data_IF_128651165630
#
_entry.id   IF_128651165630
#
_cell.length_a   1.000
_cell.length_b   1.000
_cell.length_c   1.000
_cell.angle_alpha   90.00
_cell.angle_beta   90.00
_cell.angle_gamma   90.00
#
_symmetry.space_group_name_H-M   'P 1'
#
loop_
_entity.id
_entity.type
_entity.pdbx_description
1 polymer ?
#
# COMPACT_ATOMS: atom_id res chain seq x y z
N UNK A 1 -2.28 -9.65 6.86
CA UNK A 1 -1.91 -9.91 5.29
C UNK A 1 -2.98 -10.43 4.80
N UNK A 2 -3.40 -9.93 3.51
CA UNK A 2 -4.94 -10.00 2.81
C UNK A 2 -4.62 -11.44 2.13
N UNK A 3 -3.38 -12.09 2.23
CA UNK A 3 -3.17 -13.41 1.71
C UNK A 3 -3.42 -13.81 -0.33
N UNK A 4 -3.22 -12.70 -0.40
CA UNK A 4 -3.73 -12.88 -2.19
C UNK A 4 -3.83 -11.51 -2.64
N UNK A 5 -3.51 -11.80 -3.98
CA UNK A 5 -3.78 -10.40 -5.04
C UNK A 5 -5.92 -9.90 -5.56
N UNK A 6 -5.63 -8.19 -4.87
CA UNK A 6 -7.22 -7.87 -5.49
C UNK A 6 -7.47 -8.28 -7.06
N UNK A 7 -8.77 -8.74 -7.34
CA UNK A 7 -8.94 -9.06 -8.94
C UNK A 7 -9.60 -7.75 -9.20
N UNK A 8 -9.53 -6.88 -8.64
CA UNK A 8 -10.24 -5.44 -9.28
C UNK A 8 -9.39 -4.43 -9.12
N UNK A 9 -10.09 -3.33 -9.37
CA UNK A 9 -8.76 -2.11 -9.31
C UNK A 9 -8.27 -1.83 -7.95
N UNK A 10 -7.72 -1.81 -7.54
CA UNK A 10 -6.41 -1.00 -6.76
C UNK A 10 -6.67 0.92 -7.02
N UNK A 11 -6.55 1.13 -6.00
CA UNK A 11 -6.94 2.56 -6.02
C UNK A 11 -5.41 3.42 -5.73
N UNK A 12 -5.00 4.54 -6.00
CA UNK A 12 -3.78 5.14 -5.78
C UNK A 12 -4.23 6.45 -5.77
N UNK A 13 -3.71 7.50 -5.32
CA UNK A 13 -3.84 8.66 -5.11
C UNK A 13 -2.87 9.33 -5.78
N UNK A 14 -1.31 9.46 -5.74
CA UNK A 14 -0.60 10.27 -6.17
C UNK A 14 0.22 9.63 -5.50
N UNK A 15 0.65 8.31 -6.17
CA UNK A 15 1.90 7.50 -6.49
C UNK A 15 3.07 8.09 -6.64
N UNK A 16 3.61 9.32 -6.41
CA UNK A 16 5.18 10.22 -7.11
C UNK A 16 6.06 8.82 -7.45
N UNK A 17 6.04 7.75 -6.58
CA UNK A 17 7.16 6.72 -7.01
C UNK A 17 6.72 6.10 -7.98
N UNK A 18 5.61 5.76 -8.38
CA UNK A 18 5.21 5.12 -9.50
C UNK A 18 4.81 6.29 -10.92
N UNK A 19 4.81 7.21 -10.82
CA UNK A 19 4.69 8.69 -11.49
C UNK A 19 5.29 9.02 -11.94
N UNK A 20 5.87 8.89 -13.55
CA UNK A 20 6.77 9.46 -13.96
C UNK A 20 6.54 11.13 -14.53
N UNK A 21 5.23 11.21 -15.24
CA UNK A 21 4.37 12.06 -15.53
C UNK A 21 3.21 12.14 -15.36
N UNK A 22 2.26 13.32 -14.57
CA UNK A 22 0.77 14.00 -15.19
C UNK A 22 0.42 14.15 -16.14
N UNK A 23 -0.65 13.25 -16.88
CA UNK A 23 -0.92 13.92 -18.52
C UNK A 23 -2.31 15.01 -18.14
N UNK A 24 -1.92 15.80 -18.26
CA UNK A 24 -2.55 17.04 -18.28
C UNK A 24 -3.99 17.55 -16.98
N UNK A 25 -4.85 17.30 -17.43
CA UNK A 25 -5.91 17.55 -16.26
C UNK A 25 -6.89 15.97 -15.95
N UNK A 26 -6.66 15.03 -17.14
CA UNK A 26 -6.78 13.51 -16.89
C UNK A 26 -6.61 12.86 -15.65
N UNK A 27 -7.07 11.44 -15.31
CA UNK A 27 -6.30 10.41 -14.68
C UNK A 27 -5.50 9.92 -15.07
N UNK A 28 -5.26 9.99 -16.47
CA UNK A 28 -3.94 9.17 -16.85
C UNK A 28 -2.43 9.79 -16.64
N UNK A 29 -1.64 8.88 -16.38
CA UNK A 29 -0.42 9.27 -15.92
C UNK A 29 0.72 8.17 -16.90
N UNK A 30 1.69 8.98 -16.41
CA UNK A 30 2.87 8.27 -17.90
C UNK A 30 3.47 7.30 -16.09
N UNK A 31 3.26 6.01 -16.12
CA UNK A 31 3.98 5.18 -14.75
C UNK A 31 5.46 5.01 -15.61
N UNK A 32 6.28 4.69 -13.88
CA UNK A 32 7.93 4.67 -13.91
C UNK A 32 7.99 2.99 -14.86
N UNK A 33 8.90 2.82 -15.55
CA UNK A 33 9.39 1.71 -15.96
C UNK A 33 9.18 0.61 -15.05
N UNK A 34 9.71 0.63 -13.95
CA UNK A 34 10.15 -0.35 -12.53
C UNK A 34 8.77 -0.47 -11.62
N UNK A 35 7.84 0.94 -11.57
CA UNK A 35 6.40 0.58 -11.58
C UNK A 35 5.45 -0.43 -12.13
N UNK A 36 5.66 -0.11 -13.59
CA UNK A 36 4.87 -0.84 -14.65
C UNK A 36 5.54 -1.98 -14.91
N UNK A 37 6.36 -2.37 -14.85
CA UNK A 37 7.15 -4.07 -14.41
C UNK A 37 6.77 -4.60 -13.34
N UNK A 38 6.41 -3.89 -12.18
CA UNK A 38 5.84 -4.46 -10.45
C UNK A 38 4.53 -4.60 -10.71
N UNK A 39 3.74 -4.06 -10.96
CA UNK A 39 2.68 -4.07 -11.08
C UNK A 39 2.24 -5.00 -12.11
N UNK A 40 2.42 -5.11 -13.42
CA UNK A 40 2.27 -6.62 -13.90
C UNK A 40 2.99 -8.01 -13.37
N UNK A 41 4.33 -8.03 -12.78
CA UNK A 41 4.35 -8.82 -11.88
C UNK A 41 3.55 -9.26 -10.92
N UNK A 42 2.87 -8.38 -10.06
CA UNK A 42 2.11 -8.58 -9.33
C UNK A 42 0.60 -8.50 -9.77
N UNK A 43 0.03 -8.43 -10.58
CA UNK A 43 -1.40 -8.80 -10.99
C UNK A 43 -1.99 -7.69 -10.91
N UNK A 44 -1.71 -6.27 -10.64
CA UNK A 44 -2.60 -5.37 -9.93
C UNK A 44 -2.65 -4.57 -11.05
N UNK A 45 -4.56 -4.23 -11.59
CA UNK A 45 -5.22 -3.40 -12.24
C UNK A 45 -4.83 -1.75 -11.31
N UNK A 46 -4.16 -1.14 -11.78
CA UNK A 46 -3.88 0.13 -10.79
C UNK A 46 -5.29 1.31 -11.65
N UNK A 47 -5.91 1.87 -10.64
CA UNK A 47 -6.38 2.98 -10.57
C UNK A 47 -6.03 4.46 -9.99
N UNK A 48 -5.51 5.22 -11.02
CA UNK A 48 -5.75 6.87 -10.56
C UNK A 48 -6.71 7.58 -10.08
N UNK A 49 -6.54 7.84 -8.75
CA UNK A 49 -7.96 9.14 -8.56
C UNK A 49 -7.56 10.23 -9.45
N UNK A 50 -9.00 11.26 -9.63
CA UNK A 50 -8.94 12.32 -9.83
C UNK A 50 -7.96 12.93 -9.11
N UNK A 51 -7.50 14.15 -9.69
CA UNK A 51 -6.50 15.27 -9.05
C UNK A 51 -7.76 16.61 -8.64
N UNK A 52 -7.66 16.79 -7.26
CA UNK A 52 -8.55 17.94 -6.85
C UNK A 52 -9.54 17.54 -6.08
N UNK A 53 -10.93 18.68 -5.88
CA UNK A 53 -11.56 18.41 -4.73
C UNK A 53 -12.53 17.11 -5.42
N UNK A 54 -12.77 17.01 -6.95
CA UNK A 54 -13.49 15.97 -7.44
C UNK A 54 -13.33 14.50 -7.12
N UNK A 55 -11.76 14.45 -7.02
CA UNK A 55 -11.40 13.04 -6.54
C UNK A 55 -11.43 13.08 -4.91
N UNK A 56 -11.16 13.56 -4.30
CA UNK A 56 -11.62 13.57 -2.72
C UNK A 56 -12.60 12.36 -2.21
N UNK A 57 -13.83 12.41 -2.76
CA UNK A 57 -14.64 11.52 -2.49
C UNK A 57 -14.43 10.17 -3.05
N UNK A 58 -13.66 9.74 -3.60
CA UNK A 58 -13.10 8.44 -3.90
C UNK A 58 -12.40 7.62 -3.05
N UNK A 59 -11.76 8.59 -1.54
CA UNK A 59 -11.20 7.86 -0.86
C UNK A 59 -11.92 8.59 0.57
N UNK A 60 -12.95 9.04 0.55
CA UNK A 60 -13.52 9.60 1.79
C UNK A 60 -13.77 8.34 3.13
N UNK A 61 -13.94 7.40 2.58
CA UNK A 61 -14.15 6.42 3.52
C UNK A 61 -13.14 5.59 4.25
N UNK A 62 -12.14 5.66 3.23
CA UNK A 62 -10.24 5.22 3.85
C UNK A 62 -9.90 6.21 4.64
N UNK A 63 -10.19 7.90 4.56
CA UNK A 63 -9.75 8.95 5.10
C UNK A 63 -10.08 9.08 6.34
N UNK A 64 -11.47 8.57 6.51
CA UNK A 64 -12.74 9.07 7.30
C UNK A 64 -12.34 7.52 8.45
N UNK A 65 -11.92 6.53 8.36
CA UNK A 65 -11.34 5.40 9.09
C UNK A 65 -9.89 5.37 9.72
N UNK A 66 -9.47 6.01 8.76
CA UNK A 66 -8.00 6.65 8.84
C UNK A 66 -8.02 7.59 10.47
N UNK A 67 -8.84 8.30 10.27
CA UNK A 67 -9.15 9.58 11.01
C UNK A 67 -9.99 9.04 12.38
N UNK A 68 -10.33 8.20 12.36
CA UNK A 68 -11.41 7.08 13.92
C UNK A 68 -10.14 6.32 14.29
N UNK A 69 -9.11 6.06 13.41
CA UNK A 69 -8.42 4.90 14.00
C UNK A 69 -7.63 5.77 15.04
N UNK A 70 -7.09 6.69 14.63
CA UNK A 70 -6.47 7.99 15.00
C UNK A 70 -6.70 8.22 16.85
N UNK A 71 -7.83 9.01 16.53
CA UNK A 71 -8.92 9.27 17.63
C UNK A 71 -8.72 8.45 18.75
N UNK A 72 -8.97 7.15 18.15
CA UNK A 72 -9.50 5.67 19.12
C UNK A 72 -8.59 5.66 19.75
N UNK A 73 -7.06 5.48 19.55
CA UNK A 73 -5.95 4.60 19.39
C UNK A 73 -4.87 5.65 19.71
N UNK A 74 -4.45 6.27 18.90
CA UNK A 74 -3.39 7.21 18.96
C UNK A 74 -3.71 8.49 19.75
N UNK A 75 -4.75 8.88 20.50
CA UNK A 75 -5.24 9.90 20.64
C UNK A 75 -5.73 9.90 22.45
N UNK A 76 -5.09 10.52 23.52
CA UNK A 76 -3.77 10.74 23.58
C UNK A 76 -2.70 9.84 22.96
N UNK A 77 -1.35 10.47 23.06
CA UNK A 77 0.11 9.89 22.39
C UNK A 77 -0.01 8.30 23.02
N UNK A 78 0.04 7.17 23.03
CA UNK A 78 0.21 6.18 23.45
C UNK A 78 1.92 6.23 24.29
N UNK A 79 1.73 6.15 25.69
CA UNK A 79 3.10 6.01 26.60
C UNK A 79 3.71 4.88 26.07
N UNK A 80 4.71 4.35 25.61
CA UNK A 80 5.20 2.86 24.98
C UNK A 80 7.22 3.71 24.86
N UNK A 81 7.63 2.32 25.35
CA UNK A 81 8.88 2.49 25.56
C UNK A 81 9.73 1.82 24.16
N UNK A 82 9.03 1.60 23.04
CA UNK A 82 9.40 1.39 22.40
C UNK A 82 8.58 1.14 20.85
N UNK A 83 8.85 1.19 19.78
CA UNK A 83 8.23 1.01 18.25
C UNK A 83 7.89 -0.43 18.15
N UNK A 84 8.49 -1.44 18.94
CA UNK A 84 8.18 -3.08 18.84
C UNK A 84 6.96 -3.28 19.33
N UNK A 85 6.61 -2.65 20.77
CA UNK A 85 5.54 -2.07 21.85
C UNK A 85 4.24 -1.46 21.54
N UNK A 86 4.44 -0.23 20.11
CA UNK A 86 3.64 0.24 20.03
C UNK A 86 2.69 -0.68 18.67
N UNK A 87 3.29 -1.01 17.57
CA UNK A 87 3.72 -2.39 16.86
C UNK A 87 2.47 -3.09 17.03
N UNK A 88 2.55 -4.09 18.30
CA UNK A 88 2.20 -4.78 19.06
C UNK A 88 0.63 -4.56 19.56
N UNK A 89 0.55 -3.22 19.92
CA UNK A 89 -1.13 -2.85 20.48
C UNK A 89 -1.53 -2.27 19.13
N UNK A 90 -0.98 -1.81 17.90
CA UNK A 90 -1.89 -1.35 16.52
C UNK A 90 -1.97 -2.59 16.17
N UNK A 91 -1.50 -4.15 16.25
CA UNK A 91 -1.88 -5.29 15.70
C UNK A 91 -3.53 -5.73 16.74
N UNK A 92 -3.02 -5.26 18.17
CA UNK A 92 -4.55 -5.78 18.72
C UNK A 92 -5.81 -4.93 18.47
N UNK A 93 -5.22 -3.77 18.55
CA UNK A 93 -6.59 -2.71 17.60
C UNK A 93 -7.08 -3.02 16.45
N UNK A 94 -6.19 -3.37 15.68
CA UNK A 94 -6.53 -3.79 13.85
C UNK A 94 -7.12 -5.16 14.32
N UNK A 95 -6.78 -6.29 14.76
CA UNK A 95 -8.05 -7.61 15.41
C UNK A 95 -9.09 -6.82 15.90
N UNK A 96 -9.20 -6.24 16.73
CA UNK A 96 -10.49 -5.82 17.39
C UNK A 96 -11.13 -4.91 16.43
N UNK A 97 -10.79 -4.20 15.29
CA UNK A 97 -12.06 -4.10 14.48
C UNK A 97 -12.24 -4.55 13.21
N UNK A 98 -11.75 -6.20 13.39
CA UNK A 98 -12.42 -7.11 12.68
C UNK A 98 -13.97 -7.25 13.08
N UNK A 99 -14.34 -7.13 14.23
CA UNK A 99 -15.24 -7.14 15.00
C UNK A 99 -16.23 -6.19 14.94
N UNK A 100 -16.15 -5.32 14.50
CA UNK A 100 -16.57 -3.83 14.42
C UNK A 100 -18.01 -3.78 13.24
N UNK A 101 -19.16 -3.20 13.62
CA UNK A 101 -19.78 -2.97 12.32
C UNK A 101 -19.72 -1.26 12.11
N UNK A 102 -19.58 -1.34 10.35
CA UNK A 102 -20.29 0.03 9.81
C UNK A 102 -21.33 0.05 9.66
N UNK A 103 -21.32 1.54 10.12
CA UNK A 103 -23.21 1.95 10.60
C UNK A 103 -23.99 1.09 10.71
N UNK A 104 -25.08 0.93 9.90
CA UNK A 104 -26.25 0.00 9.83
C UNK A 104 -26.01 -1.34 9.07
N UNK A 105 -24.65 -1.75 8.62
CA UNK A 105 -24.07 -2.94 7.78
C UNK A 105 -24.49 -4.19 8.48
N UNK A 106 -25.14 -5.00 8.20
CA UNK A 106 -25.67 -6.23 8.97
C UNK A 106 -24.50 -7.03 9.17
N UNK A 107 -22.93 -7.25 8.49
CA UNK A 107 -21.86 -7.74 9.22
C UNK A 107 -20.78 -7.05 9.29
N UNK A 108 -20.01 -7.59 10.76
CA UNK A 108 -18.78 -6.95 11.60
C UNK A 108 -17.64 -6.60 9.66
N UNK A 109 -16.60 -6.01 9.66
CA UNK A 109 -15.65 -6.22 8.72
C UNK A 109 -15.15 -7.56 8.44
N UNK A 110 -14.60 -7.70 9.60
CA UNK A 110 -14.15 -9.61 9.50
C UNK A 110 -15.00 -10.57 8.55
N UNK A 111 -16.38 -10.55 9.11
CA UNK A 111 -16.97 -11.15 7.92
C UNK A 111 -17.15 -10.73 6.86
N UNK A 112 -17.16 -9.71 6.48
CA UNK A 112 -17.28 -9.27 4.69
C UNK A 112 -16.26 -9.20 4.33
N UNK A 113 -14.61 -9.44 4.92
CA UNK A 113 -13.60 -9.76 4.41
C UNK A 113 -13.06 -10.81 4.19
N UNK A 114 -13.79 -11.87 5.11
CA UNK A 114 -13.81 -13.09 4.94
C UNK A 114 -14.57 -13.79 3.59
N UNK A 115 -15.26 -13.32 3.37
CA UNK A 115 -16.26 -13.20 2.23
C UNK A 115 -15.36 -12.94 0.62
N UNK A 116 -14.69 -11.80 0.88
CA UNK A 116 -14.05 -11.23 -0.31
C UNK A 116 -12.95 -11.58 -0.34
N UNK A 117 -12.26 -12.32 0.79
CA UNK A 117 -10.66 -12.84 0.67
C UNK A 117 -11.03 -14.22 -0.16
N UNK A 118 -11.64 -14.77 -0.23
CA UNK A 118 -12.08 -15.94 -1.54
C UNK A 118 -12.00 -15.43 -2.66
N UNK A 119 -12.15 -14.33 -3.07
CA UNK A 119 -12.04 -13.63 -4.80
C UNK A 119 -10.91 -13.62 -4.69
N UNK A 120 -10.08 -13.04 -3.80
CA UNK A 120 -8.23 -12.73 -4.21
C UNK A 120 -7.61 -13.89 -5.32
N UNK A 121 -6.72 -13.13 -6.38
CA UNK A 121 -5.96 -13.71 -6.81
C UNK A 121 -4.99 -14.55 -5.95
N UNK A 122 -4.43 -15.61 -6.19
CA UNK A 122 -3.19 -16.21 -5.61
C UNK A 122 -1.73 -14.54 -5.70
N UNK A 123 -0.83 -15.37 -4.64
CA UNK A 123 0.11 -14.55 -4.96
C UNK A 123 1.35 -14.82 -5.60
N UNK A 124 2.16 -14.51 -6.44
CA UNK A 124 3.07 -14.45 -7.04
C UNK A 124 3.98 -15.49 -6.11
N UNK A 125 4.42 -16.32 -7.09
CA UNK A 125 5.39 -17.29 -6.40
C UNK A 125 6.75 -17.14 -6.42
N UNK A 126 7.36 -16.36 -7.34
CA UNK A 126 8.44 -15.78 -8.16
C UNK A 126 8.56 -14.31 -7.56
N UNK A 127 9.89 -14.12 -6.95
CA UNK A 127 10.34 -12.79 -6.54
C UNK A 127 10.42 -11.62 -7.50
N UNK A 128 9.56 -10.07 -7.11
CA UNK A 128 9.98 -9.25 -8.10
C UNK A 128 11.76 -8.80 -7.23
N UNK A 129 12.63 -8.72 -7.95
CA UNK A 129 13.65 -7.68 -7.78
C UNK A 129 13.29 -6.54 -6.98
N UNK A 130 13.61 -6.22 -5.73
CA UNK A 130 13.33 -4.58 -4.76
C UNK A 130 14.20 -4.07 -4.77
N UNK A 131 15.61 -4.27 -5.32
CA UNK A 131 17.12 -3.67 -5.36
C UNK A 131 17.11 -2.74 -6.91
N UNK A 132 17.27 -1.63 -6.69
CA UNK A 132 17.96 -1.12 -7.64
C UNK A 132 19.55 -1.28 -8.15
N UNK A 133 19.75 -1.82 -8.92
CA UNK A 133 20.98 -2.26 -9.07
C UNK A 133 21.47 -0.78 -10.14
N UNK A 134 22.53 0.06 -9.20
CA UNK A 134 23.22 0.92 -9.56
C UNK A 134 24.55 0.89 -10.28
N UNK A 135 24.60 0.47 -11.37
CA UNK A 135 26.15 -0.40 -12.49
C UNK A 135 26.56 1.07 -12.34
N UNK A 136 27.97 1.71 -11.34
CA UNK A 136 28.69 3.01 -11.65
C UNK A 136 29.94 2.25 -12.63
N UNK A 137 29.57 3.24 -14.31
CA UNK A 137 30.75 3.23 -15.11
C UNK A 137 31.78 3.83 -14.65
N UNK A 138 32.84 3.36 -13.94
CA UNK A 138 34.09 4.10 -13.91
C UNK A 138 34.67 3.70 -15.48
N UNK A 139 35.60 3.85 -15.69
CA UNK A 139 36.44 4.14 -17.13
C UNK A 139 36.62 2.52 -16.95
N UNK A 140 37.51 2.19 -18.46
CA UNK A 140 37.72 0.88 -18.71
C UNK A 140 38.44 0.31 -18.08
N UNK A 141 37.57 -1.10 -17.55
CA UNK A 141 38.22 -2.11 -16.40
C UNK A 141 37.40 -1.59 -15.51
N UNK A 142 36.67 -1.28 -14.46
CA UNK A 142 36.37 -1.66 -13.30
C UNK A 142 34.93 -1.23 -13.01
N UNK A 143 33.92 -2.38 -12.68
CA UNK A 143 32.69 -2.24 -12.85
C UNK A 143 33.20 -2.34 -11.81
N UNK A 144 32.07 -1.05 -10.56
CA UNK A 144 31.48 -1.32 -8.84
C UNK A 144 30.44 -1.85 -8.94
N UNK A 145 29.59 -2.93 -8.28
CA UNK A 145 28.10 -3.02 -8.43
C UNK A 145 28.03 -2.87 -6.83
N UNK A 146 27.42 -1.23 -6.62
CA UNK A 146 27.27 -1.00 -5.46
C UNK A 146 25.66 -1.43 -5.07
N UNK A 147 25.18 -2.68 -4.38
CA UNK A 147 24.12 -3.03 -3.98
C UNK A 147 23.96 -2.39 -2.41
N UNK A 148 22.43 -1.43 -3.05
CA UNK A 148 21.99 -0.85 -2.25
C UNK A 148 21.11 -1.74 -1.27
N UNK A 149 21.59 -2.21 0.20
CA UNK A 149 20.82 -3.12 0.67
C UNK A 149 20.42 -1.68 2.11
N UNK A 150 19.12 -1.97 1.52
CA UNK A 150 17.98 -1.33 2.13
C UNK A 150 17.85 -2.78 3.56
N UNK A 151 19.19 -2.04 4.59
CA UNK A 151 18.77 -2.73 5.78
C UNK A 151 17.44 -2.79 6.46
N UNK A 152 17.05 -3.97 6.84
CA UNK A 152 15.70 -4.09 7.67
C UNK A 152 16.47 -4.01 8.82
N UNK A 153 15.61 -2.46 9.65
CA UNK A 153 15.84 -2.37 11.06
C UNK A 153 14.96 -3.72 11.72
N UNK A 154 15.77 -4.07 12.87
CA UNK A 154 15.44 -4.80 13.43
C UNK A 154 14.22 -5.06 14.35
#
# INVERSE_FOLDING_TARGET
MLGGVPRGKVRYDNLTSAVARVLGFTRARVETDRWTAFRSWAGLEVFYCAPGIDGAHEKGGVEGEVGRFRRNHLVPVPDVTSLAELNAQIDVWDRQDDQRRIGERPRTVGEYFAIEKSLLQPLPEDHFETGCRRTACSGPGKIFVARDHHRDAA
#
